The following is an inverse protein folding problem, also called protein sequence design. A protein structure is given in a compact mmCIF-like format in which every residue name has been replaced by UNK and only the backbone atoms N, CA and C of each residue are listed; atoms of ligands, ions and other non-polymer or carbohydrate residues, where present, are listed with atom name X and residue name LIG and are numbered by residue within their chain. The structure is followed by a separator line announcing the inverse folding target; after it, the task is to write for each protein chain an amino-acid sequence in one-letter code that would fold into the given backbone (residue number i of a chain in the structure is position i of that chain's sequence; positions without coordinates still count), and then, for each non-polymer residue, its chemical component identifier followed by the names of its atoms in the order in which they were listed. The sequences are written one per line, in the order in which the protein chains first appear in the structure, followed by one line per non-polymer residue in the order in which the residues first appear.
data_IF_890311109033
#
_entry.id   IF_890311109033
#
_cell.length_a   1.000
_cell.length_b   1.000
_cell.length_c   1.000
_cell.angle_alpha   90.00
_cell.angle_beta   90.00
_cell.angle_gamma   90.00
#
_symmetry.space_group_name_H-M   'P 1'
#
loop_
_entity.id
_entity.type
_entity.pdbx_description
1 polymer ?
#
# COMPACT_ATOMS: atom_id res chain seq x y z
N UNK A 1 7.27 -17.60 -35.96
CA UNK A 1 7.47 -16.02 -35.81
C UNK A 1 5.75 -15.44 -35.59
N UNK A 2 5.63 -15.00 -34.36
CA UNK A 2 4.63 -14.00 -33.81
C UNK A 2 5.01 -13.79 -32.58
N UNK A 3 5.21 -13.04 -32.22
CA UNK A 3 5.41 -12.25 -31.31
C UNK A 3 4.31 -11.56 -30.72
N UNK A 4 3.43 -11.93 -29.81
CA UNK A 4 2.24 -11.44 -29.40
C UNK A 4 2.94 -10.52 -28.42
N UNK A 5 2.92 -9.13 -28.61
CA UNK A 5 3.08 -8.17 -27.74
C UNK A 5 2.01 -7.76 -27.39
N UNK A 6 1.28 -8.29 -26.67
CA UNK A 6 0.11 -7.56 -25.40
C UNK A 6 0.36 -6.01 -24.68
N UNK A 7 1.02 -5.09 -25.69
CA UNK A 7 0.85 -3.35 -25.30
C UNK A 7 -0.55 -3.46 -25.37
N UNK A 8 -1.04 -2.57 -24.59
CA UNK A 8 -2.10 -2.43 -25.15
C UNK A 8 -1.91 -0.66 -25.08
N UNK A 9 -1.99 -0.64 -26.17
CA UNK A 9 -2.42 1.03 -27.19
C UNK A 9 -3.94 1.54 -26.66
N UNK A 10 -3.79 2.65 -25.79
CA UNK A 10 -5.11 3.30 -25.39
C UNK A 10 -5.40 4.14 -26.84
N UNK A 11 -7.07 4.03 -27.35
CA UNK A 11 -7.17 4.67 -28.38
C UNK A 11 -7.36 6.16 -28.56
N UNK A 12 -6.65 7.05 -27.31
CA UNK A 12 -6.63 8.01 -26.88
C UNK A 12 -5.16 8.59 -26.85
N UNK A 13 -4.03 7.84 -27.02
CA UNK A 13 -3.28 8.56 -27.30
C UNK A 13 -2.10 8.50 -26.10
N UNK A 14 -2.67 7.87 -24.76
CA UNK A 14 -1.68 7.73 -23.71
C UNK A 14 -1.22 6.74 -23.53
N UNK A 15 0.14 6.75 -23.94
CA UNK A 15 1.36 5.73 -23.87
C UNK A 15 1.72 5.45 -22.42
N UNK A 16 1.42 4.16 -21.93
CA UNK A 16 1.68 3.59 -20.48
C UNK A 16 3.44 3.60 -20.92
N UNK A 17 4.52 4.19 -20.15
CA UNK A 17 5.52 4.07 -19.94
C UNK A 17 5.70 3.96 -18.69
N UNK A 18 6.53 2.42 -18.20
CA UNK A 18 6.94 2.05 -17.22
C UNK A 18 8.24 2.63 -16.77
N UNK A 19 8.21 3.04 -15.60
CA UNK A 19 9.44 3.35 -14.76
C UNK A 19 10.33 2.61 -14.65
N UNK A 20 10.64 1.45 -14.74
CA UNK A 20 11.39 -0.02 -14.88
C UNK A 20 11.10 -0.43 -16.24
N UNK A 21 12.10 -0.48 -17.29
CA UNK A 21 11.76 -1.29 -18.27
C UNK A 21 11.95 -3.01 -18.24
N UNK A 22 11.70 -3.17 -17.46
CA UNK A 22 11.71 -4.68 -17.16
C UNK A 22 9.88 -5.45 -16.86
N UNK A 23 8.99 -4.96 -17.79
CA UNK A 23 7.76 -5.90 -17.82
C UNK A 23 7.80 -6.96 -18.63
N UNK A 24 7.45 -8.32 -17.86
CA UNK A 24 7.89 -9.65 -18.19
C UNK A 24 6.10 -10.14 -18.48
N UNK A 25 6.19 -10.37 -19.10
CA UNK A 25 4.85 -11.16 -19.32
C UNK A 25 3.96 -12.22 -18.44
N UNK A 26 4.80 -12.69 -17.73
CA UNK A 26 4.41 -13.16 -16.60
C UNK A 26 4.26 -12.59 -15.19
N UNK A 27 4.47 -11.54 -15.07
CA UNK A 27 4.38 -10.49 -13.98
C UNK A 27 3.02 -9.94 -14.33
N UNK A 28 2.00 -10.27 -12.58
CA UNK A 28 1.59 -9.53 -12.33
C UNK A 28 1.91 -8.11 -12.55
N UNK A 29 1.06 -6.93 -12.89
CA UNK A 29 1.34 -5.84 -12.47
C UNK A 29 -0.05 -4.86 -11.63
N UNK A 30 -0.08 -3.64 -11.05
CA UNK A 30 -0.91 -2.86 -11.06
C UNK A 30 -0.75 -1.41 -11.53
N UNK A 31 -1.78 -1.14 -11.97
CA UNK A 31 -1.77 0.14 -12.81
C UNK A 31 -2.29 1.20 -11.87
N UNK A 32 -1.08 1.88 -10.85
CA UNK A 32 -1.91 3.15 -10.31
C UNK A 32 -1.24 4.79 -10.93
N UNK A 33 -2.68 4.78 -10.84
CA UNK A 33 -2.79 6.21 -11.89
C UNK A 33 -3.03 7.39 -10.88
N UNK A 34 -2.53 8.31 -10.30
CA UNK A 34 -2.03 9.13 -9.34
C UNK A 34 -1.28 10.58 -10.49
N UNK A 35 -1.73 11.97 -9.98
CA UNK A 35 -1.23 12.85 -10.27
C UNK A 35 0.37 13.13 -9.98
N UNK A 36 0.22 13.19 -8.94
CA UNK A 36 1.26 13.38 -8.00
C UNK A 36 2.75 12.45 -8.22
N UNK A 37 3.77 12.13 -8.31
CA UNK A 37 4.80 10.94 -8.18
C UNK A 37 4.72 10.53 -6.65
N UNK A 38 3.89 9.80 -6.09
CA UNK A 38 3.92 9.43 -5.11
C UNK A 38 4.92 8.59 -4.12
N UNK A 39 5.38 8.61 -2.83
CA UNK A 39 6.62 7.45 -2.48
C UNK A 39 5.66 6.15 -2.33
N UNK A 40 6.07 5.46 -2.93
CA UNK A 40 5.97 3.83 -3.41
C UNK A 40 6.54 2.34 -2.33
N UNK A 41 5.87 2.03 -2.31
CA UNK A 41 6.42 0.59 -0.74
C UNK A 41 5.90 -0.44 -1.90
N UNK A 42 6.66 -1.27 -2.16
CA UNK A 42 6.83 -2.30 -2.51
C UNK A 42 7.42 -3.76 -1.83
N UNK A 43 6.18 -4.11 -0.35
CA UNK A 43 6.83 -4.93 0.23
C UNK A 43 6.93 -6.20 -0.42
N UNK A 44 8.75 -6.43 -0.11
CA UNK A 44 9.00 -8.12 -0.07
C UNK A 44 8.42 -8.88 0.83
N UNK A 45 8.69 -10.40 0.50
CA UNK A 45 8.31 -11.37 1.18
C UNK A 45 9.49 -11.60 2.76
N UNK A 46 10.58 -10.76 1.94
CA UNK A 46 11.02 -10.37 3.46
C UNK A 46 10.84 -9.41 4.25
N UNK A 47 10.57 -9.48 5.95
CA UNK A 47 10.32 -8.14 6.66
C UNK A 47 11.38 -6.84 6.24
N UNK A 48 10.47 -5.86 5.70
CA UNK A 48 11.49 -4.63 6.14
C UNK A 48 11.11 -3.92 6.83
N UNK A 49 12.08 -2.86 7.08
CA UNK A 49 11.77 -1.67 8.11
C UNK A 49 11.29 -0.26 7.21
N UNK A 50 10.55 0.62 7.42
CA UNK A 50 10.72 1.52 7.01
C UNK A 50 9.90 2.83 7.88
N UNK A 51 10.38 4.06 7.39
CA UNK A 51 9.96 5.23 8.39
C UNK A 51 9.02 6.04 7.58
N UNK A 52 7.69 6.58 8.09
CA UNK A 52 6.91 7.02 7.08
C UNK A 52 6.57 8.60 8.27
N UNK A 53 6.44 9.29 7.36
CA UNK A 53 6.38 10.93 7.78
C UNK A 53 5.33 11.58 6.84
N UNK A 54 5.06 11.86 5.88
CA UNK A 54 4.49 11.69 4.82
C UNK A 54 3.73 10.76 3.94
N UNK A 55 2.46 10.63 3.03
CA UNK A 55 1.38 10.18 2.11
C UNK A 55 2.57 9.09 1.97
N UNK A 56 2.30 7.41 2.06
CA UNK A 56 2.94 6.32 1.22
C UNK A 56 2.08 5.58 0.81
N UNK A 57 2.43 5.25 -0.38
CA UNK A 57 1.76 3.91 -1.47
C UNK A 57 2.16 2.54 -0.86
N UNK A 58 1.39 1.63 -0.62
CA UNK A 58 1.58 0.12 -0.49
C UNK A 58 1.23 -0.18 -1.40
N UNK A 59 1.29 -1.04 -2.26
CA UNK A 59 1.13 -1.70 -3.80
C UNK A 59 1.67 -2.88 -3.12
N UNK A 60 0.88 -4.38 -3.54
CA UNK A 60 0.80 -5.87 -2.77
C UNK A 60 0.34 -6.25 -4.09
N UNK A 61 0.72 -6.16 -4.94
CA UNK A 61 -0.31 -6.83 -6.40
C UNK A 61 -0.75 -8.55 -6.11
N UNK A 62 -0.10 -9.41 -5.38
CA UNK A 62 -0.64 -10.54 -5.75
C UNK A 62 -1.48 -10.80 -4.52
N UNK A 63 -1.43 -10.26 -3.19
CA UNK A 63 -2.44 -11.31 -1.92
C UNK A 63 -2.20 -11.00 -0.90
N UNK A 64 -2.43 -9.16 -0.78
CA UNK A 64 -2.30 -8.34 0.41
C UNK A 64 -0.90 -8.53 1.60
N UNK A 65 -1.00 -7.58 2.28
CA UNK A 65 0.16 -7.15 3.28
C UNK A 65 -0.01 -7.38 4.75
N UNK A 66 1.32 -7.83 5.40
CA UNK A 66 0.77 -7.35 6.93
C UNK A 66 1.77 -6.77 7.13
N UNK A 67 1.10 -5.23 8.29
CA UNK A 67 2.32 -3.99 8.54
C UNK A 67 2.01 -4.04 10.24
N UNK A 68 3.57 -4.14 10.76
CA UNK A 68 3.63 -4.46 12.37
C UNK A 68 4.17 -3.10 12.51
N UNK A 69 3.54 -2.04 13.36
CA UNK A 69 3.92 -0.69 13.92
C UNK A 69 4.44 -0.88 15.16
N UNK A 70 5.81 -0.53 14.83
CA UNK A 70 6.75 -0.49 16.01
C UNK A 70 6.96 0.85 16.98
N UNK A 71 6.78 1.80 16.13
CA UNK A 71 6.81 3.19 16.81
C UNK A 71 5.97 3.85 16.05
N UNK A 72 5.24 5.08 16.99
CA UNK A 72 4.57 5.92 16.50
C UNK A 72 4.57 7.14 17.22
N UNK A 73 5.26 8.79 16.90
CA UNK A 73 5.19 9.23 17.73
C UNK A 73 4.85 10.71 17.02
N UNK A 74 4.45 11.48 17.92
CA UNK A 74 3.73 12.63 17.05
C UNK A 74 2.15 13.03 17.88
N UNK A 75 1.53 14.48 17.47
CA UNK A 75 0.48 14.98 18.01
C UNK A 75 -0.78 14.84 16.50
N UNK A 76 -0.48 14.24 15.40
CA UNK A 76 -1.62 14.08 14.31
C UNK A 76 -2.30 12.30 14.25
N UNK A 77 -2.08 12.03 13.40
CA UNK A 77 -2.90 10.65 13.41
C UNK A 77 -2.76 10.40 11.79
N UNK A 78 -2.28 8.05 11.80
CA UNK A 78 -2.33 7.62 10.93
C UNK A 78 -3.15 7.20 10.39
N UNK A 79 -3.45 7.90 8.94
CA UNK A 79 -4.43 7.22 8.23
C UNK A 79 -4.46 6.72 6.82
N UNK A 80 -5.14 5.35 7.30
CA UNK A 80 -5.49 4.31 5.77
C UNK A 80 -6.66 4.29 5.00
N UNK A 81 -5.91 4.52 3.93
CA UNK A 81 -7.56 4.07 2.53
C UNK A 81 -7.11 3.44 1.56
N UNK A 82 -7.78 3.53 0.34
CA UNK A 82 -7.84 2.81 -0.74
C UNK A 82 -7.14 3.22 -1.65
N UNK A 83 -6.10 2.95 -2.76
CA UNK A 83 -5.90 3.28 -3.84
C UNK A 83 -4.75 4.15 -3.32
N UNK A 84 -4.40 5.27 -4.57
CA UNK A 84 -3.36 5.66 -4.68
C UNK A 84 -2.97 7.44 -4.43
N UNK A 85 -4.07 7.97 -5.12
CA UNK A 85 -3.96 9.08 -5.38
C UNK A 85 -5.16 10.33 -4.76
N UNK A 86 -4.94 11.53 -3.70
CA UNK A 86 -6.19 11.89 -2.84
C UNK A 86 -7.22 12.80 -3.60
N UNK A 87 -7.23 12.61 -5.02
CA UNK A 87 -8.24 13.35 -5.98
C UNK A 87 -9.54 12.18 -5.60
N UNK A 88 -10.73 12.74 -5.32
CA UNK A 88 -12.22 12.71 -5.92
C UNK A 88 -12.20 11.81 -6.48
N UNK A 89 -11.23 11.65 -7.96
CA UNK A 89 -11.71 10.84 -8.80
C UNK A 89 -10.62 9.78 -8.45
N UNK A 90 -9.80 9.39 -7.74
CA UNK A 90 -8.99 8.26 -7.91
C UNK A 90 -9.85 7.13 -6.91
N UNK A 91 -10.89 7.85 -6.27
CA UNK A 91 -12.00 6.11 -5.83
C UNK A 91 -11.26 6.08 -4.13
N UNK A 92 -10.61 7.10 -3.77
CA UNK A 92 -9.47 6.89 -2.05
C UNK A 92 -10.97 6.71 -1.69
N UNK A 93 -11.13 5.98 -0.52
CA UNK A 93 -12.12 5.79 0.80
C UNK A 93 -11.12 5.36 1.80
N UNK A 94 -10.99 6.28 2.59
CA UNK A 94 -10.43 6.35 4.53
C UNK A 94 -10.98 4.86 5.01
N UNK A 95 -10.38 3.94 5.41
CA UNK A 95 -10.47 3.17 6.22
C UNK A 95 -10.65 3.07 7.41
N UNK A 96 -9.82 4.26 7.94
CA UNK A 96 -9.75 4.50 9.23
C UNK A 96 -8.25 5.36 9.95
N UNK A 97 -8.72 5.98 10.39
CA UNK A 97 -7.67 7.45 11.01
C UNK A 97 -7.59 6.71 12.53
N UNK A 98 -6.20 6.97 13.07
CA UNK A 98 -5.67 6.77 14.34
C UNK A 98 -4.54 7.85 14.51
N UNK A 99 -5.16 8.33 16.09
CA UNK A 99 -3.95 8.93 17.00
C UNK A 99 -2.74 7.72 17.06
N UNK A 100 -1.78 7.68 17.51
CA UNK A 100 -0.47 7.23 17.59
C UNK A 100 -0.50 6.06 18.85
N UNK A 101 -1.49 7.07 19.84
CA UNK A 101 -1.74 5.96 21.21
C UNK A 101 -2.48 4.84 21.01
N UNK A 102 -3.43 5.26 20.01
CA UNK A 102 -4.36 3.99 19.48
C UNK A 102 -4.25 3.16 18.32
N UNK A 103 -2.92 3.27 17.67
CA UNK A 103 -2.73 3.00 16.43
C UNK A 103 -2.45 1.14 16.08
N UNK A 104 -3.02 0.60 15.88
CA UNK A 104 -2.91 -0.94 16.20
C UNK A 104 -1.44 -1.39 15.78
N UNK A 105 -0.78 -2.60 16.56
CA UNK A 105 0.23 -2.91 16.69
C UNK A 105 0.16 -3.76 15.35
N UNK A 106 -0.88 -4.61 15.12
CA UNK A 106 -0.63 -5.12 13.69
C UNK A 106 -1.88 -4.72 12.42
N UNK A 107 -1.62 -4.95 11.56
CA UNK A 107 -2.39 -4.19 10.40
C UNK A 107 -2.28 -4.78 8.99
N UNK A 108 -3.41 -5.64 8.89
CA UNK A 108 -3.27 -6.61 7.69
C UNK A 108 -4.70 -6.41 6.42
N UNK A 109 -4.01 -6.24 5.87
CA UNK A 109 -4.44 -5.70 4.35
C UNK A 109 -4.37 -6.65 3.11
N UNK A 110 -5.86 -6.57 2.15
CA UNK A 110 -5.76 -7.95 1.52
C UNK A 110 -5.87 -6.87 0.53
N UNK A 111 -5.97 -6.00 0.20
CA UNK A 111 -6.06 -5.02 -1.15
C UNK A 111 -4.52 -4.72 -1.86
N UNK A 112 -4.93 -4.32 -2.81
CA UNK A 112 -3.62 -4.29 -3.97
C UNK A 112 -2.82 -3.31 -3.56
N UNK A 113 -3.82 -2.38 -3.38
CA UNK A 113 -3.16 -0.44 -2.94
C UNK A 113 -3.62 -0.23 -1.88
N UNK A 114 -2.82 0.40 -0.89
CA UNK A 114 -3.16 1.00 0.35
C UNK A 114 -2.37 2.16 0.19
N UNK A 115 -3.25 3.37 0.69
CA UNK A 115 -2.38 4.26 1.17
C UNK A 115 -2.08 4.51 2.73
N UNK A 116 -1.15 4.93 3.19
CA UNK A 116 -0.82 5.28 4.42
C UNK A 116 -0.32 6.69 4.48
N UNK A 117 -1.11 7.68 5.21
CA UNK A 117 -0.92 9.40 5.62
C UNK A 117 -0.26 9.49 6.80
N UNK A 118 1.20 9.78 7.14
CA UNK A 118 1.58 9.92 8.39
C UNK A 118 1.30 11.49 8.82
N UNK A 119 0.06 11.95 8.83
CA UNK A 119 -0.09 13.36 8.89
C UNK A 119 0.10 13.48 10.79
N UNK A 120 1.27 15.21 10.75
CA UNK A 120 2.06 15.41 11.70
C UNK A 120 2.47 13.85 12.73
N UNK A 121 2.62 13.31 12.13
CA UNK A 121 3.56 11.67 12.98
C UNK A 121 4.53 10.93 12.24
N UNK A 122 5.35 10.56 12.78
CA UNK A 122 6.96 9.91 12.28
C UNK A 122 5.88 8.26 12.76
N UNK A 123 5.62 7.39 11.73
CA UNK A 123 5.49 5.83 12.00
C UNK A 123 6.50 5.32 11.62
N UNK A 124 7.40 4.68 12.43
CA UNK A 124 8.36 3.19 12.19
C UNK A 124 7.65 1.87 12.10
N UNK A 125 6.99 1.41 11.05
CA UNK A 125 6.81 0.14 10.70
C UNK A 125 7.79 -0.77 10.00
N UNK A 126 7.33 -1.83 10.14
CA UNK A 126 7.65 -3.42 9.35
C UNK A 126 6.64 -3.91 8.44
N UNK A 127 6.99 -4.14 7.63
CA UNK A 127 5.57 -4.88 6.62
C UNK A 127 6.49 -5.86 5.53
N UNK A 128 5.65 -6.87 5.19
CA UNK A 128 6.30 -7.86 4.56
C UNK A 128 4.54 -8.00 3.44
N UNK A 129 4.71 -9.15 2.29
CA UNK A 129 4.28 -9.40 1.61
C UNK A 129 4.11 -11.49 1.82
N UNK A 130 5.07 -11.89 2.67
CA UNK A 130 4.69 -13.15 2.94
C UNK A 130 3.15 -13.31 3.96
N UNK A 131 3.16 -14.53 3.45
CA UNK A 131 1.57 -15.21 4.25
C UNK A 131 2.08 -16.06 5.17
N UNK A 132 3.12 -16.51 5.64
CA UNK A 132 3.73 -17.29 6.65
C UNK A 132 2.47 -16.45 8.29
N UNK A 133 2.11 -17.41 9.21
CA UNK A 133 1.58 -17.34 9.90
C UNK A 133 1.77 -16.56 11.23
N UNK A 134 2.11 -15.19 11.22
CA UNK A 134 2.38 -14.02 12.28
C UNK A 134 1.97 -14.74 13.45
N UNK A 135 2.73 -14.28 14.24
CA UNK A 135 1.82 -14.70 16.06
C UNK A 135 2.15 -13.67 17.05
N UNK A 136 0.88 -13.17 16.48
CA UNK A 136 0.22 -11.82 17.66
C UNK A 136 0.24 -12.31 19.18
N UNK A 137 0.98 -11.40 19.82
CA UNK A 137 1.05 -11.97 21.11
C UNK A 137 -0.34 -11.69 21.81
N UNK A 138 0.03 -12.20 23.30
CA UNK A 138 -1.15 -11.97 23.99
C UNK A 138 -0.99 -10.24 24.57
N UNK A 139 -1.49 -9.30 24.01
CA UNK A 139 -1.85 -7.76 24.46
C UNK A 139 -1.46 -7.50 22.97
N UNK A 140 -1.13 -7.78 21.76
CA UNK A 140 -1.59 -6.91 20.70
C UNK A 140 -2.86 -6.43 20.57
N UNK A 141 -2.96 -5.52 19.53
CA UNK A 141 -4.09 -4.54 18.95
C UNK A 141 -3.69 -5.25 17.69
N UNK A 142 -4.84 -5.95 17.08
CA UNK A 142 -4.94 -6.52 15.40
C UNK A 142 -5.89 -5.53 15.01
N UNK A 143 -5.58 -4.99 13.99
CA UNK A 143 -6.97 -4.65 12.77
C UNK A 143 -6.70 -5.40 11.57
N UNK A 144 -7.65 -5.73 10.78
CA UNK A 144 -8.07 -6.18 9.57
C UNK A 144 -8.61 -5.23 8.44
N UNK A 145 -8.10 -4.63 7.39
CA UNK A 145 -8.64 -3.67 6.38
C UNK A 145 -8.88 -4.50 4.87
N UNK A 146 -10.05 -3.69 4.26
CA UNK A 146 -9.88 -4.50 2.98
C UNK A 146 -11.26 -3.98 2.71
N UNK A 147 -11.38 -3.65 0.94
CA UNK A 147 -11.97 -3.17 0.24
C UNK A 147 -13.24 -4.04 0.52
N UNK A 148 -14.28 -3.69 0.30
CA UNK A 148 -15.36 -4.54 0.46
C UNK A 148 -17.06 -3.48 0.48
N UNK A 149 -18.24 -3.80 -0.25
CA UNK A 149 -19.20 -3.07 -0.13
C UNK A 149 -19.59 -4.28 0.96
N UNK A 150 -20.51 -3.73 1.92
CA UNK A 150 -21.23 -4.68 3.04
C UNK A 150 -22.66 -4.88 2.21
#
# INVERSE_FOLDING_TARGET
ASSDTHCVESPDGWTLLADLAIVKCDQQFSLILTEELPRLIMPLKQPSMYTLKDRTLIAVPQTGTWIHTTNCVGKGTVTISTGAGPNVNDREVTYRSWPCKSLPDWIFSFDIVITIDANDVVLDMECSSDKSPITALHGDSVTIITSGIS
#
